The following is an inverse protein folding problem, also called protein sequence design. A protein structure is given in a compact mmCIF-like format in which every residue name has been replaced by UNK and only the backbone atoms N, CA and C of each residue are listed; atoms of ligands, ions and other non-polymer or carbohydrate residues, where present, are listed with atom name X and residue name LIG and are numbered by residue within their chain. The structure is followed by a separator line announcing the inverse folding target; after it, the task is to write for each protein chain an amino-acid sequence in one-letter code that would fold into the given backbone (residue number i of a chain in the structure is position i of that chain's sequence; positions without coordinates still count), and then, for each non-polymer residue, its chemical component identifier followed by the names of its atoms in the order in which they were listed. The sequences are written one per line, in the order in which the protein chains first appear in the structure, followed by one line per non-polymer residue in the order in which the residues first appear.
data_IF_804135962856
#
_entry.id   IF_804135962856
#
_cell.length_a   1.000
_cell.length_b   1.000
_cell.length_c   1.000
_cell.angle_alpha   90.00
_cell.angle_beta   90.00
_cell.angle_gamma   90.00
#
_symmetry.space_group_name_H-M   'P 1'
#
loop_
_entity.id
_entity.type
_entity.pdbx_description
1 polymer ?
#
# COMPACT_ATOMS: atom_id res chain seq x y z
N UNK A 1 -16.41 -26.08 -3.91
CA UNK A 1 -17.39 -25.29 -3.84
C UNK A 1 -18.09 -24.22 -5.61
N UNK A 2 -18.91 -24.83 -6.34
CA UNK A 2 -18.77 -23.60 -7.53
C UNK A 2 -19.28 -22.33 -7.22
N UNK A 3 -19.64 -22.29 -6.15
CA UNK A 3 -20.09 -20.63 -5.66
C UNK A 3 -19.51 -20.19 -5.26
N UNK A 4 -18.38 -20.65 -4.64
CA UNK A 4 -16.93 -19.93 -3.61
C UNK A 4 -15.96 -19.16 -5.02
N UNK A 5 -16.27 -20.59 -5.79
CA UNK A 5 -14.88 -20.13 -7.12
C UNK A 5 -15.59 -19.08 -7.87
N UNK A 6 -16.72 -18.88 -7.93
CA UNK A 6 -16.92 -17.86 -8.49
C UNK A 6 -17.43 -16.48 -8.08
N UNK A 7 -17.23 -16.51 -6.68
CA UNK A 7 -17.16 -15.27 -5.99
C UNK A 7 -15.68 -15.27 -5.50
N UNK A 8 -14.94 -15.94 -5.46
CA UNK A 8 -13.06 -15.69 -5.59
C UNK A 8 -13.13 -14.95 -6.50
N UNK A 9 -13.28 -15.18 -8.26
CA UNK A 9 -13.44 -14.65 -9.28
C UNK A 9 -13.99 -13.59 -9.36
N UNK A 10 -14.92 -12.96 -8.79
CA UNK A 10 -15.40 -11.73 -8.98
C UNK A 10 -14.67 -10.65 -7.90
N UNK A 11 -14.04 -11.45 -7.15
CA UNK A 11 -13.32 -10.45 -6.03
C UNK A 11 -11.99 -10.21 -6.81
N UNK A 12 -11.80 -11.01 -7.82
CA UNK A 12 -10.03 -11.20 -7.97
C UNK A 12 -10.51 -9.98 -9.54
N UNK A 13 -11.74 -9.95 -9.70
CA UNK A 13 -11.86 -9.16 -11.42
C UNK A 13 -12.05 -8.01 -11.08
N UNK A 14 -12.23 -7.86 -9.63
CA UNK A 14 -12.52 -5.89 -9.45
C UNK A 14 -11.27 -5.71 -8.30
N UNK A 15 -10.16 -5.95 -8.80
CA UNK A 15 -9.18 -5.52 -7.66
C UNK A 15 -9.11 -3.61 -7.52
N UNK A 16 -8.57 -3.31 -6.97
CA UNK A 16 -8.58 -1.76 -6.85
C UNK A 16 -7.20 -1.56 -8.20
N UNK A 17 -7.72 -0.49 -8.77
CA UNK A 17 -6.91 -0.04 -9.71
C UNK A 17 -5.44 0.07 -9.15
N UNK A 18 -4.44 -0.56 -9.84
CA UNK A 18 -3.34 -0.28 -9.65
C UNK A 18 -2.96 1.37 -9.78
N UNK A 19 -2.05 1.43 -8.50
CA UNK A 19 -1.47 2.58 -8.09
C UNK A 19 -0.36 3.40 -9.23
N UNK A 20 -1.03 4.94 -9.41
CA UNK A 20 -0.14 5.51 -10.54
C UNK A 20 1.35 5.88 -9.70
N UNK A 21 2.17 6.02 -10.04
CA UNK A 21 3.41 6.41 -8.89
C UNK A 21 3.29 7.55 -8.28
N UNK A 22 2.38 8.53 -8.62
CA UNK A 22 1.86 9.85 -7.74
C UNK A 22 1.15 9.07 -6.86
N UNK A 23 0.68 8.26 -6.44
CA UNK A 23 -0.39 7.57 -5.78
C UNK A 23 0.07 6.76 -4.75
N UNK A 24 1.89 6.53 -4.66
CA UNK A 24 2.63 5.50 -4.11
C UNK A 24 3.03 5.97 -2.90
N UNK A 25 2.87 5.13 -1.84
CA UNK A 25 3.50 6.07 -0.48
C UNK A 25 4.56 5.28 -0.12
N UNK A 26 5.98 5.78 -0.60
CA UNK A 26 6.98 5.10 0.06
C UNK A 26 7.25 5.07 1.06
N UNK A 27 7.78 4.31 1.59
CA UNK A 27 7.84 3.28 2.87
C UNK A 27 9.45 3.29 3.36
N UNK A 28 9.74 3.34 4.75
CA UNK A 28 11.47 3.33 5.25
C UNK A 28 11.24 2.09 5.60
N UNK A 29 11.10 0.60 4.58
CA UNK A 29 11.21 -0.17 4.84
C UNK A 29 12.19 -1.46 5.02
N UNK A 30 13.17 -1.80 6.26
CA UNK A 30 14.51 -2.15 6.26
C UNK A 30 14.51 -3.15 5.35
N UNK A 31 15.61 -4.44 5.32
CA UNK A 31 15.71 -5.18 4.00
C UNK A 31 15.34 -6.44 5.20
N UNK A 32 15.32 -6.15 6.66
CA UNK A 32 14.96 -7.46 7.36
C UNK A 32 13.75 -7.88 7.45
N UNK A 33 12.96 -6.20 7.13
CA UNK A 33 11.71 -6.27 7.31
C UNK A 33 10.71 -6.50 6.14
N UNK A 34 11.76 -7.13 4.92
CA UNK A 34 10.64 -7.45 3.72
C UNK A 34 9.55 -8.08 3.97
N UNK A 35 9.86 -9.28 4.20
CA UNK A 35 8.54 -10.72 4.33
C UNK A 35 7.54 -9.85 4.95
N UNK A 36 7.34 -8.80 5.65
CA UNK A 36 6.44 -8.24 6.58
C UNK A 36 5.98 -7.27 5.64
N UNK A 37 6.49 -6.30 4.76
CA UNK A 37 6.12 -5.41 3.70
C UNK A 37 5.10 -6.59 2.39
N UNK A 38 6.02 -7.35 2.77
CA UNK A 38 4.85 -8.43 1.53
C UNK A 38 4.12 -9.20 1.50
N UNK A 39 3.32 -9.43 2.99
CA UNK A 39 2.57 -9.54 3.63
C UNK A 39 1.35 -8.81 4.17
N UNK A 40 1.94 -7.27 3.86
CA UNK A 40 1.04 -6.58 3.99
C UNK A 40 0.79 -5.61 3.02
N UNK A 41 0.86 -6.79 1.91
CA UNK A 41 0.20 -6.08 0.52
C UNK A 41 1.51 -4.90 0.19
N UNK A 42 2.60 -4.59 0.29
CA UNK A 42 3.13 -3.51 -0.26
C UNK A 42 3.59 -3.99 -1.33
N UNK A 43 3.98 -2.92 -2.64
CA UNK A 43 4.78 -3.28 -3.31
C UNK A 43 6.15 -2.96 -3.49
N UNK A 44 6.91 -3.81 -4.29
CA UNK A 44 8.47 -3.03 -4.03
C UNK A 44 9.06 -1.97 -5.76
N UNK A 45 9.22 -1.09 -5.78
CA UNK A 45 9.95 -0.42 -6.42
C UNK A 45 11.12 -0.35 -6.95
N UNK A 46 11.24 -1.34 -8.02
CA UNK A 46 13.07 -1.52 -8.03
C UNK A 46 13.47 -0.50 -8.52
N UNK A 47 12.98 0.48 -8.81
CA UNK A 47 14.10 1.32 -9.52
C UNK A 47 14.14 2.06 -9.27
N UNK A 48 13.31 2.41 -7.54
CA UNK A 48 13.68 2.91 -6.33
C UNK A 48 14.66 2.55 -5.03
N UNK A 49 14.28 1.13 -5.26
CA UNK A 49 14.52 0.22 -4.54
C UNK A 49 13.61 0.58 -3.25
N UNK A 50 12.76 1.20 -3.25
CA UNK A 50 11.33 1.24 -1.88
C UNK A 50 10.27 0.21 -1.90
N UNK A 51 10.01 0.16 -0.88
CA UNK A 51 8.37 -0.43 -0.86
C UNK A 51 7.80 0.58 -0.85
N UNK A 52 6.57 0.28 -1.14
CA UNK A 52 5.32 1.38 -1.20
C UNK A 52 3.59 0.55 -1.01
N UNK A 53 2.95 1.42 -0.69
CA UNK A 53 1.36 0.90 -0.55
C UNK A 53 0.91 1.99 -0.75
N UNK A 54 -0.59 1.84 -0.70
CA UNK A 54 -1.90 2.84 -1.24
C UNK A 54 -2.55 2.96 0.03
N UNK A 55 -3.30 4.63 0.59
CA UNK A 55 -4.04 4.62 1.20
C UNK A 55 -5.39 3.51 1.25
N UNK A 56 -5.29 2.41 0.33
CA UNK A 56 -6.58 1.65 0.36
C UNK A 56 -6.08 0.07 1.35
N UNK A 57 -5.08 0.34 1.74
CA UNK A 57 -4.04 -0.90 2.55
C UNK A 57 -4.87 -0.70 3.54
N UNK A 58 -5.61 -1.71 4.30
CA UNK A 58 -6.15 -1.75 5.55
C UNK A 58 -4.85 -1.95 6.56
N UNK A 59 -3.61 -2.07 6.15
CA UNK A 59 -2.27 -2.12 6.95
C UNK A 59 -1.72 -0.83 7.23
N UNK A 60 -2.33 0.31 6.52
CA UNK A 60 -1.79 1.49 6.24
C UNK A 60 -1.08 2.35 7.67
N UNK A 61 -1.95 2.18 8.32
CA UNK A 61 -1.21 2.94 9.81
C UNK A 61 -0.31 2.23 10.47
N UNK A 62 -0.19 1.01 10.20
CA UNK A 62 0.66 0.57 10.81
C UNK A 62 1.82 0.08 10.41
N UNK A 63 2.08 0.11 8.90
CA UNK A 63 3.45 0.43 8.30
C UNK A 63 3.82 1.86 8.43
N UNK A 64 2.41 2.90 8.21
CA UNK A 64 3.39 4.20 8.17
C UNK A 64 3.95 4.48 9.31
N UNK A 65 3.09 3.87 10.39
CA UNK A 65 3.96 4.27 12.24
C UNK A 65 4.99 3.02 12.41
N UNK A 66 5.08 1.81 11.81
CA UNK A 66 6.55 1.47 12.52
C UNK A 66 7.81 2.16 10.87
N UNK A 67 7.45 2.28 9.92
CA UNK A 67 8.21 2.78 9.05
C UNK A 67 8.78 4.12 8.68
N UNK A 68 7.30 5.16 8.91
CA UNK A 68 7.63 6.24 8.18
C UNK A 68 7.37 6.13 6.60
N UNK A 69 6.72 7.38 6.43
CA UNK A 69 6.88 8.11 4.50
C UNK A 69 7.97 7.97 4.64
N UNK A 70 8.70 7.62 2.96
CA UNK A 70 9.97 8.23 2.82
C UNK A 70 9.71 9.47 1.73
N UNK A 71 10.82 10.52 1.59
CA UNK A 71 10.95 11.58 1.43
C UNK A 71 10.50 11.36 -0.13
N UNK A 72 10.92 10.28 -0.90
CA UNK A 72 10.24 9.79 -2.42
C UNK A 72 8.69 10.02 -2.70
N UNK A 73 7.75 9.70 -1.71
CA UNK A 73 6.45 9.87 -1.63
C UNK A 73 6.11 11.36 -2.59
N UNK A 74 5.32 11.54 -3.74
CA UNK A 74 5.07 12.88 -4.33
C UNK A 74 4.21 13.78 -3.20
N UNK A 75 3.76 14.93 -3.49
CA UNK A 75 3.25 15.35 -2.78
C UNK A 75 2.05 14.96 -2.68
N UNK A 76 1.45 14.45 -4.07
CA UNK A 76 -0.08 13.55 -3.83
C UNK A 76 -0.47 13.02 -3.12
N UNK A 77 0.27 12.00 -2.86
CA UNK A 77 0.12 10.60 -2.24
C UNK A 77 0.23 11.23 -0.54
N UNK A 78 1.47 11.92 -0.30
CA UNK A 78 1.39 12.69 1.18
C UNK A 78 -0.13 13.02 1.36
N UNK A 79 -0.95 14.49 0.41
CA UNK A 79 -1.93 14.64 0.92
C UNK A 79 -2.99 13.65 0.89
N UNK A 80 -3.28 12.67 -0.17
CA UNK A 80 -3.92 11.50 0.25
C UNK A 80 -4.08 11.05 1.52
N UNK A 81 -2.78 10.73 1.85
CA UNK A 81 -2.74 9.86 2.99
C UNK A 81 -2.80 10.34 4.39
N UNK A 82 -2.31 12.05 4.51
CA UNK A 82 -2.90 13.36 5.40
C UNK A 82 -4.95 13.06 5.50
N UNK A 83 -5.35 12.82 4.31
CA UNK A 83 -6.66 13.32 4.08
C UNK A 83 -7.27 11.63 5.17
N UNK A 84 -6.51 10.68 4.75
CA UNK A 84 -6.80 9.21 5.32
C UNK A 84 -7.05 9.24 6.69
N UNK A 85 -5.98 9.24 7.24
CA UNK A 85 -5.61 10.13 8.61
C UNK A 85 -6.23 10.16 9.15
N UNK A 86 -7.08 11.95 8.71
CA UNK A 86 -8.19 12.59 9.13
C UNK A 86 -9.52 11.86 9.43
N UNK A 87 -9.58 10.90 7.85
CA UNK A 87 -11.14 10.38 8.34
C UNK A 87 -11.15 9.47 9.55
N UNK A 88 -10.24 8.83 10.06
CA UNK A 88 -10.55 8.21 11.77
C UNK A 88 -10.48 8.86 12.38
N UNK A 89 -10.15 10.20 12.76
CA UNK A 89 -10.67 10.89 14.11
C UNK A 89 -12.14 11.09 14.05
#
# INVERSE_FOLDING_TARGET
MKYNKKYIKKITENPLPPLTEEERIYLNVPYAAKQFAQYSNCGFDSDKKLWFTGVHNSNLYALVDLYGVNEATSECAKQMLKEKLEETV
#
